data_IF_626411045389
#
_entry.id   IF_626411045389
#
_cell.length_a   1.000
_cell.length_b   1.000
_cell.length_c   1.000
_cell.angle_alpha   90.00
_cell.angle_beta   90.00
_cell.angle_gamma   90.00
#
_symmetry.space_group_name_H-M   'P 1'
#
loop_
_entity.id
_entity.type
_entity.pdbx_description
1 polymer ?
#
# COMPACT_ATOMS: atom_id res chain seq x y z
N UNK A 1 15.62 10.13 27.15
CA UNK A 1 14.23 9.39 26.76
C UNK A 1 14.57 8.18 25.85
N UNK A 2 14.20 6.94 25.84
CA UNK A 2 14.19 6.17 25.01
C UNK A 2 12.97 6.00 24.40
N UNK A 3 13.39 6.29 22.38
CA UNK A 3 12.19 5.92 21.89
C UNK A 3 11.86 4.31 21.40
N UNK A 4 10.60 3.95 21.66
CA UNK A 4 9.71 2.66 21.47
C UNK A 4 9.75 2.26 20.22
N UNK A 5 10.56 1.42 19.88
CA UNK A 5 10.51 0.52 18.14
C UNK A 5 9.65 -0.14 18.43
N UNK A 6 8.58 0.11 17.23
CA UNK A 6 7.72 -1.13 17.02
C UNK A 6 8.17 -1.94 15.65
N UNK A 7 8.39 -3.42 16.01
CA UNK A 7 8.87 -4.21 15.13
C UNK A 7 7.71 -5.21 14.83
N UNK A 8 7.78 -5.45 13.46
CA UNK A 8 6.65 -6.41 12.96
C UNK A 8 7.31 -7.59 11.99
N UNK A 9 6.70 -8.87 12.75
CA UNK A 9 6.97 -10.41 12.48
C UNK A 9 6.25 -9.52 11.09
N UNK A 10 7.00 -10.22 9.98
CA UNK A 10 6.47 -10.22 8.45
C UNK A 10 5.65 -11.51 8.31
N UNK A 11 6.51 -12.54 8.34
CA UNK A 11 6.08 -14.03 8.11
C UNK A 11 4.98 -14.08 9.11
N UNK A 12 4.78 -14.04 10.41
CA UNK A 12 3.37 -14.07 10.82
C UNK A 12 2.52 -13.08 10.53
N UNK A 13 2.74 -11.71 10.66
CA UNK A 13 1.29 -10.74 9.86
C UNK A 13 1.15 -11.53 8.43
N UNK A 14 2.11 -11.85 7.47
CA UNK A 14 1.52 -12.47 6.28
C UNK A 14 0.70 -14.18 6.32
N UNK A 15 1.01 -14.59 7.25
CA UNK A 15 0.61 -15.98 7.59
C UNK A 15 -0.88 -15.83 8.04
N UNK A 16 -1.43 -14.79 9.19
CA UNK A 16 -2.25 -14.19 9.68
C UNK A 16 -3.68 -13.59 8.82
N UNK A 17 -2.40 -13.07 7.91
CA UNK A 17 -3.32 -11.77 6.78
C UNK A 17 -3.80 -13.13 5.67
N UNK A 18 -3.11 -14.29 5.12
CA UNK A 18 -3.52 -15.43 4.18
C UNK A 18 -4.53 -16.40 4.40
N UNK A 19 -4.59 -16.58 5.83
CA UNK A 19 -5.77 -17.03 6.78
C UNK A 19 -6.66 -16.02 7.47
N UNK A 20 -7.11 -15.29 7.20
CA UNK A 20 -7.91 -14.45 6.93
C UNK A 20 -8.49 -13.84 8.70
N UNK A 21 -7.27 -13.77 9.74
CA UNK A 21 -6.94 -13.40 10.83
C UNK A 21 -7.18 -12.30 11.13
N UNK A 22 -6.78 -11.32 10.00
CA UNK A 22 -6.41 -9.82 10.36
C UNK A 22 -7.84 -9.29 9.78
N UNK A 23 -7.90 -8.58 10.82
CA UNK A 23 -9.35 -7.44 10.12
C UNK A 23 -8.98 -5.98 9.86
N UNK A 24 -8.91 -6.60 8.62
CA UNK A 24 -8.30 -5.64 7.81
C UNK A 24 -8.89 -5.39 6.07
N UNK A 25 -9.24 -4.37 6.05
CA UNK A 25 -9.99 -3.54 4.81
C UNK A 25 -9.32 -4.01 3.35
N UNK A 26 -9.85 -4.05 2.16
CA UNK A 26 -8.98 -4.44 0.89
C UNK A 26 -7.77 -3.41 0.93
N UNK A 27 -7.93 -2.75 1.18
CA UNK A 27 -6.81 -1.53 1.10
C UNK A 27 -5.72 -1.75 1.61
N UNK A 28 -6.05 -1.74 3.04
CA UNK A 28 -5.12 -2.38 4.02
C UNK A 28 -4.26 -3.84 3.72
N UNK A 29 -4.93 -4.85 3.53
CA UNK A 29 -4.55 -5.93 2.92
C UNK A 29 -3.08 -5.53 1.87
N UNK A 30 -3.50 -4.99 0.98
CA UNK A 30 -2.62 -4.45 0.11
C UNK A 30 -1.56 -3.96 0.23
N UNK A 31 -1.42 -2.73 0.80
CA UNK A 31 -0.60 -1.93 1.26
C UNK A 31 0.40 -2.78 2.65
N UNK A 32 -0.20 -3.85 3.10
CA UNK A 32 0.56 -4.57 4.04
C UNK A 32 1.73 -5.90 2.94
N UNK A 33 0.97 -6.09 1.75
CA UNK A 33 1.29 -7.16 1.47
C UNK A 33 2.91 -6.34 0.23
N UNK A 34 2.64 -5.15 -0.06
CA UNK A 34 3.29 -4.15 -0.87
C UNK A 34 4.45 -3.98 0.42
N UNK A 35 4.42 -3.67 2.11
CA UNK A 35 5.28 -3.63 2.72
C UNK A 35 6.24 -5.01 3.09
N UNK A 36 5.63 -5.33 2.73
CA UNK A 36 5.87 -7.33 3.01
C UNK A 36 7.08 -7.45 1.87
N UNK A 37 6.49 -7.02 1.01
CA UNK A 37 7.16 -7.47 -0.33
C UNK A 37 8.56 -6.42 -0.48
N UNK A 38 8.31 -5.18 0.13
CA UNK A 38 9.67 -4.28 0.12
C UNK A 38 10.74 -4.65 1.41
N UNK A 39 10.42 -5.09 2.57
CA UNK A 39 10.62 -5.12 3.79
C UNK A 39 11.51 -6.60 3.35
N UNK A 40 11.38 -7.66 2.92
CA UNK A 40 11.64 -8.73 3.65
C UNK A 40 11.38 -9.69 1.83
N UNK A 41 11.38 -8.99 0.69
CA UNK A 41 11.20 -9.96 -0.74
C UNK A 41 10.21 -11.27 -0.75
N UNK A 42 8.88 -10.42 0.00
CA UNK A 42 7.93 -11.52 -0.25
C UNK A 42 7.15 -11.74 -2.06
N UNK A 43 7.06 -12.70 -2.35
CA UNK A 43 6.43 -12.32 -3.69
C UNK A 43 4.96 -12.15 -3.65
N UNK A 44 4.48 -11.25 -4.01
CA UNK A 44 3.15 -10.82 -4.45
C UNK A 44 2.61 -10.34 -6.10
N UNK A 45 1.47 -10.35 -5.97
CA UNK A 45 0.91 -10.26 -7.51
C UNK A 45 0.44 -8.84 -7.58
N UNK A 46 1.35 -8.08 -8.25
CA UNK A 46 1.52 -6.72 -8.53
C UNK A 46 -0.08 -6.30 -9.10
N UNK A 47 -0.46 -7.22 -9.58
CA UNK A 47 -1.65 -6.59 -10.60
C UNK A 47 -2.67 -6.67 -9.63
N UNK A 48 -2.93 -7.24 -8.47
CA UNK A 48 -3.87 -7.26 -7.44
C UNK A 48 -3.64 -6.22 -6.51
N UNK A 49 -2.24 -6.24 -6.07
CA UNK A 49 -2.01 -5.31 -4.90
C UNK A 49 -1.61 -3.94 -5.09
N UNK A 50 -1.58 -3.60 -6.47
CA UNK A 50 -1.55 -2.34 -7.11
C UNK A 50 -2.94 -1.89 -7.32
N UNK A 51 -4.12 -2.92 -7.67
CA UNK A 51 -5.23 -2.50 -8.25
C UNK A 51 -6.19 -2.63 -6.82
N UNK A 52 -7.17 -1.25 -7.10
CA UNK A 52 -8.21 -1.10 -5.74
C UNK A 52 -7.31 -0.07 -4.65
N UNK A 53 -6.34 0.14 -4.73
CA UNK A 53 -5.76 1.37 -3.92
C UNK A 53 -6.49 2.36 -3.90
N UNK A 54 -6.38 3.31 -3.28
CA UNK A 54 -6.97 4.65 -3.01
C UNK A 54 -5.88 5.55 -3.70
N UNK A 55 -5.84 6.62 -4.07
CA UNK A 55 -5.02 7.61 -4.09
C UNK A 55 -4.02 8.13 -3.32
N UNK A 56 -4.57 8.41 -1.99
CA UNK A 56 -3.67 8.45 -1.13
C UNK A 56 -2.37 7.30 -0.84
N UNK A 57 -2.84 5.89 -0.86
CA UNK A 57 -2.28 4.95 -0.84
C UNK A 57 -1.34 4.43 -2.12
N UNK A 58 -1.55 4.53 -3.41
CA UNK A 58 -0.93 4.87 -4.51
C UNK A 58 0.55 6.25 -4.01
N UNK A 59 -0.10 7.06 -3.66
CA UNK A 59 0.80 7.63 -3.77
C UNK A 59 2.04 7.48 -2.82
N UNK A 60 1.77 6.90 -1.77
CA UNK A 60 3.12 6.37 -0.76
C UNK A 60 3.72 5.21 -1.23
N UNK A 61 2.72 4.50 -2.14
CA UNK A 61 3.62 3.27 -2.81
C UNK A 61 4.87 4.21 -3.77
N UNK A 62 4.46 5.05 -4.57
CA UNK A 62 5.30 5.35 -5.52
C UNK A 62 6.31 6.35 -5.33
N UNK A 63 5.95 7.13 -3.81
CA UNK A 63 6.98 7.76 -3.09
C UNK A 63 8.02 6.51 -2.58
N UNK A 64 7.97 5.82 -2.38
CA UNK A 64 9.04 4.39 -1.60
C UNK A 64 9.71 4.13 -2.58
N UNK A 65 9.03 3.50 -3.23
CA UNK A 65 9.77 3.03 -4.94
C UNK A 65 10.80 3.63 -5.39
N UNK A 66 10.44 5.03 -5.50
CA UNK A 66 11.53 6.47 -5.75
C UNK A 66 12.35 6.21 -4.74
N UNK A 67 12.12 6.41 -3.61
CA UNK A 67 13.28 6.55 -2.34
C UNK A 67 13.95 5.02 -2.33
N UNK A 68 13.66 3.81 -2.36
CA UNK A 68 14.06 2.51 -3.02
C UNK A 68 14.65 2.56 -3.93
N UNK A 69 14.63 3.38 -5.07
CA UNK A 69 15.85 3.52 -6.17
C UNK A 69 16.48 4.79 -6.41
N UNK A 70 16.29 5.46 -4.91
CA UNK A 70 17.22 6.96 -4.97
C UNK A 70 16.91 8.23 -5.68
N UNK A 71 15.71 8.39 -5.92
CA UNK A 71 15.08 9.18 -7.09
C UNK A 71 14.15 10.02 -6.25
N UNK A 72 13.91 9.86 -5.12
CA UNK A 72 13.33 10.87 -3.96
C UNK A 72 12.85 12.13 -4.62
N UNK A 73 14.02 12.58 -5.38
CA UNK A 73 14.50 13.78 -5.70
C UNK A 73 13.64 14.79 -7.31
N UNK A 74 12.97 13.89 -8.01
CA UNK A 74 12.26 13.85 -9.16
C UNK A 74 10.79 13.32 -8.86
N UNK A 75 10.16 13.41 -7.38
CA UNK A 75 9.10 12.58 -7.19
C UNK A 75 8.39 14.50 -6.71
N UNK A 76 7.90 14.98 -7.80
CA UNK A 76 6.92 16.20 -7.73
C UNK A 76 5.81 15.23 -7.13
N UNK A 77 5.18 15.33 -5.77
CA UNK A 77 3.76 14.18 -5.48
C UNK A 77 2.86 14.43 -7.02
N UNK A 78 2.32 13.44 -7.55
CA UNK A 78 1.52 13.67 -8.57
C UNK A 78 0.08 14.44 -7.97
N UNK A 79 -0.28 15.46 -8.46
CA UNK A 79 -1.43 16.22 -8.37
C UNK A 79 -2.17 15.56 -9.29
N UNK A 80 -2.27 14.15 -9.34
CA UNK A 80 -2.85 13.25 -10.38
C UNK A 80 -4.45 13.84 -10.51
N UNK A 81 -4.71 14.65 -11.21
CA UNK A 81 -5.88 15.45 -11.50
C UNK A 81 -6.72 14.15 -12.21
N UNK A 82 -7.04 13.36 -11.53
CA UNK A 82 -7.96 12.11 -12.18
C UNK A 82 -9.55 12.52 -11.86
N UNK A 83 -10.47 12.89 -12.39
CA UNK A 83 -11.75 13.43 -12.59
C UNK A 83 -12.30 12.05 -11.35
N UNK A 84 -12.59 12.85 -10.43
CA UNK A 84 -13.86 11.41 -9.48
C UNK A 84 -14.86 11.58 -10.00
N UNK A 85 -15.06 10.19 -10.47
CA UNK A 85 -16.30 10.05 -11.34
C UNK A 85 -17.41 9.91 -10.00
N UNK A 86 -17.88 11.57 -9.62
CA UNK A 86 -19.01 11.34 -8.53
C UNK A 86 -19.94 10.59 -9.22
N UNK A 87 -20.45 9.58 -8.62
CA UNK A 87 -21.23 8.69 -8.68
C UNK A 87 -22.65 9.23 -8.61
N UNK A 88 -22.97 9.79 -10.03
CA UNK A 88 -24.64 10.25 -10.44
C UNK A 88 -24.59 9.21 -11.41
N UNK A 89 -25.59 8.57 -10.84
CA UNK A 89 -26.00 7.53 -11.97
C UNK A 89 -26.60 6.51 -11.05
N UNK A 90 -26.69 6.15 -9.94
CA UNK A 90 -27.62 4.95 -9.11
C UNK A 90 -28.50 5.45 -7.95
N UNK A 91 -29.73 6.43 -8.18
CA UNK A 91 -31.21 5.98 -7.73
C UNK A 91 -32.14 6.42 -8.96
N UNK A 92 -32.62 5.63 -9.13
CA UNK A 92 -34.14 5.39 -9.30
C UNK A 92 -34.47 5.07 -8.66
#
# INVERSE_FOLDING_TARGET
MASARAFIDWPEAIAALTAGRLPCSGGERRILLIAASIARAVPVDLSDALTGLDRANIGLVAATVLRACGLQDQMIPPQLDIPSHHRGAQQR
#
